data_IF_197150763066
#
_entry.id   IF_197150763066
#
_cell.length_a   1.000
_cell.length_b   1.000
_cell.length_c   1.000
_cell.angle_alpha   90.00
_cell.angle_beta   90.00
_cell.angle_gamma   90.00
#
_symmetry.space_group_name_H-M   'P 1'
#
loop_
_entity.id
_entity.type
_entity.pdbx_description
1 polymer ?
#
# COMPACT_ATOMS: atom_id res chain seq x y z
N UNK A 1 29.38 -15.96 -13.90
CA UNK A 1 28.08 -14.52 -13.99
C UNK A 1 26.95 -15.56 -13.02
N UNK A 2 26.92 -14.18 -11.89
CA UNK A 2 26.23 -14.83 -11.04
C UNK A 2 24.59 -14.25 -11.42
N UNK A 3 23.90 -14.49 -11.68
CA UNK A 3 22.35 -13.78 -11.63
C UNK A 3 21.49 -13.82 -10.05
N UNK A 4 21.89 -12.48 -10.04
CA UNK A 4 20.91 -11.95 -8.81
C UNK A 4 19.18 -11.98 -9.07
N UNK A 5 18.51 -12.92 -8.55
CA UNK A 5 17.58 -13.33 -8.84
C UNK A 5 17.22 -12.01 -6.96
N UNK A 6 16.33 -11.08 -7.89
CA UNK A 6 16.04 -9.86 -6.58
C UNK A 6 14.35 -10.41 -6.30
N UNK A 7 14.40 -11.15 -5.16
CA UNK A 7 13.25 -11.76 -4.55
C UNK A 7 12.39 -10.14 -4.13
N UNK A 8 11.72 -9.46 -4.35
CA UNK A 8 11.06 -8.58 -3.73
C UNK A 8 9.87 -9.00 -2.84
N UNK A 9 10.35 -8.28 -1.32
CA UNK A 9 9.71 -8.65 -0.18
C UNK A 9 8.79 -7.26 -0.19
N UNK A 10 7.38 -8.15 -0.15
CA UNK A 10 6.26 -7.65 -0.21
C UNK A 10 6.02 -7.74 2.03
N UNK A 11 6.50 -7.31 2.55
CA UNK A 11 6.02 -6.96 4.24
C UNK A 11 5.14 -6.26 3.81
N UNK A 12 3.82 -6.44 3.91
CA UNK A 12 2.26 -6.02 3.96
C UNK A 12 1.72 -6.91 4.02
N UNK A 13 0.46 -6.63 5.11
CA UNK A 13 -0.59 -7.67 5.11
C UNK A 13 -1.20 -7.98 4.20
N UNK A 14 -1.45 -8.77 3.68
CA UNK A 14 -2.28 -9.36 2.77
C UNK A 14 -3.22 -9.92 3.42
N UNK A 15 -4.21 -9.26 4.07
CA UNK A 15 -5.64 -9.78 4.83
C UNK A 15 -5.62 -11.48 3.81
N UNK A 16 -6.22 -11.82 4.93
CA UNK A 16 -6.58 -13.56 4.25
C UNK A 16 -7.47 -13.66 3.43
N UNK A 17 -8.09 -13.00 2.94
CA UNK A 17 -9.34 -13.00 2.37
C UNK A 17 -8.92 -12.90 0.57
N UNK A 18 -7.72 -12.91 0.07
CA UNK A 18 -7.08 -12.86 -0.75
C UNK A 18 -6.54 -14.86 -1.62
N UNK A 19 -6.62 -15.26 -0.89
CA UNK A 19 -6.22 -17.01 -1.33
C UNK A 19 -7.28 -17.50 -2.12
N UNK A 20 -7.99 -16.65 -2.71
CA UNK A 20 -8.63 -17.29 -4.02
C UNK A 20 -8.21 -16.11 -4.65
N UNK A 21 -7.02 -16.55 -5.19
CA UNK A 21 -6.62 -16.22 -6.48
C UNK A 21 -7.44 -17.14 -7.53
N UNK A 22 -8.04 -16.63 -8.29
CA UNK A 22 -8.79 -16.86 -9.53
C UNK A 22 -8.51 -17.84 -10.13
N UNK A 23 -9.83 -19.01 -10.37
CA UNK A 23 -9.20 -20.24 -10.48
C UNK A 23 -8.27 -19.96 -12.46
N UNK A 24 -7.63 -21.01 -12.62
CA UNK A 24 -6.59 -21.46 -13.64
C UNK A 24 -7.93 -21.34 -14.75
N UNK A 25 -8.49 -20.80 -15.02
CA UNK A 25 -10.01 -20.74 -15.44
C UNK A 25 -9.43 -21.62 -17.41
N UNK A 26 -8.24 -22.00 -17.11
CA UNK A 26 -8.35 -22.77 -18.57
C UNK A 26 -7.69 -24.24 -18.68
N UNK A 27 -6.84 -24.77 -17.23
CA UNK A 27 -6.79 -25.52 -17.05
C UNK A 27 -7.20 -27.31 -17.40
N UNK A 28 -8.86 -26.97 -17.32
CA UNK A 28 -9.97 -28.10 -17.72
C UNK A 28 -9.41 -29.06 -16.42
N UNK A 29 -9.31 -28.96 -15.63
CA UNK A 29 -9.03 -29.80 -14.68
C UNK A 29 -10.03 -30.78 -13.73
N UNK A 30 -9.58 -32.58 -13.49
CA UNK A 30 -10.34 -32.93 -13.49
C UNK A 30 -10.83 -32.38 -11.94
N UNK A 31 -12.33 -33.22 -11.10
CA UNK A 31 -12.71 -33.17 -9.71
C UNK A 31 -11.43 -33.28 -8.80
N UNK A 32 -10.64 -34.38 -9.22
CA UNK A 32 -10.02 -35.07 -8.26
C UNK A 32 -8.22 -33.95 -8.41
N UNK A 33 -7.87 -33.84 -9.24
CA UNK A 33 -7.10 -32.85 -9.65
C UNK A 33 -6.97 -31.56 -9.37
N UNK A 34 -8.22 -30.48 -9.28
CA UNK A 34 -9.07 -29.26 -8.40
C UNK A 34 -8.82 -29.89 -6.49
N UNK A 35 -9.20 -30.48 -6.64
CA UNK A 35 -8.88 -30.97 -5.05
C UNK A 35 -7.45 -31.25 -4.28
N UNK A 36 -6.93 -32.37 -5.19
CA UNK A 36 -5.62 -32.08 -5.16
C UNK A 36 -4.73 -30.80 -4.66
N UNK A 37 -4.41 -30.33 -6.13
CA UNK A 37 -4.29 -28.59 -5.87
C UNK A 37 -4.62 -27.87 -4.82
N UNK A 38 -5.81 -27.91 -4.36
CA UNK A 38 -6.62 -27.17 -3.11
C UNK A 38 -6.02 -27.27 -1.90
N UNK A 39 -5.45 -28.87 -1.93
CA UNK A 39 -4.92 -29.10 -0.78
C UNK A 39 -3.39 -28.77 -0.47
N UNK A 40 -2.97 -28.89 -1.42
CA UNK A 40 -1.29 -28.32 -2.02
C UNK A 40 -1.21 -27.46 -1.36
N UNK A 41 -2.19 -26.17 -1.96
CA UNK A 41 -2.12 -24.98 -1.92
C UNK A 41 -2.38 -24.59 0.00
N UNK A 42 -3.44 -25.02 0.28
CA UNK A 42 -3.28 -25.21 1.75
C UNK A 42 -2.37 -25.40 2.60
N UNK A 43 -2.05 -26.21 2.38
CA UNK A 43 -0.58 -27.02 3.41
C UNK A 43 0.39 -25.91 3.13
N UNK A 44 0.63 -25.44 1.18
CA UNK A 44 1.91 -24.00 1.54
C UNK A 44 1.39 -22.95 1.97
N UNK A 45 0.09 -22.33 2.26
CA UNK A 45 -0.20 -21.64 2.83
C UNK A 45 -0.06 -21.17 4.30
N UNK A 46 -0.38 -22.72 4.87
CA UNK A 46 -0.19 -22.47 6.53
C UNK A 46 1.47 -22.50 6.65
N UNK A 47 2.25 -23.62 6.12
CA UNK A 47 3.44 -23.38 6.38
C UNK A 47 4.73 -21.85 6.19
N UNK A 48 3.95 -21.49 4.51
CA UNK A 48 4.65 -20.31 4.74
C UNK A 48 3.82 -19.13 6.11
N UNK A 49 2.71 -19.27 6.57
CA UNK A 49 2.30 -18.55 7.86
C UNK A 49 3.38 -18.98 8.82
N UNK A 50 3.70 -19.81 9.34
CA UNK A 50 4.14 -20.83 10.40
C UNK A 50 5.57 -19.91 9.63
N UNK A 51 6.33 -20.15 8.86
CA UNK A 51 7.83 -19.50 8.86
C UNK A 51 7.57 -17.98 8.59
N UNK A 52 6.33 -17.10 8.80
CA UNK A 52 6.63 -15.87 8.68
C UNK A 52 6.29 -15.64 9.84
N UNK A 53 5.82 -16.02 10.33
CA UNK A 53 5.28 -15.48 11.94
C UNK A 53 6.87 -16.08 13.29
N UNK A 54 7.36 -16.96 12.85
CA UNK A 54 8.55 -17.86 13.54
C UNK A 54 9.57 -16.41 13.81
N UNK A 55 9.67 -16.04 14.82
CA UNK A 55 10.88 -14.69 15.18
C UNK A 55 12.10 -15.32 15.57
N UNK A 56 12.49 -16.71 15.87
CA UNK A 56 13.64 -17.37 15.84
C UNK A 56 14.44 -17.59 14.54
N UNK A 57 13.59 -16.98 13.32
CA UNK A 57 14.43 -17.25 12.07
C UNK A 57 14.52 -15.72 11.91
N UNK A 58 16.01 -15.53 10.95
CA UNK A 58 16.31 -14.34 10.50
C UNK A 58 15.37 -14.31 9.46
N UNK A 59 15.41 -12.88 8.63
CA UNK A 59 15.01 -12.99 7.20
C UNK A 59 15.34 -13.75 6.12
N UNK A 60 16.94 -14.09 5.95
CA UNK A 60 17.65 -14.46 5.14
C UNK A 60 16.98 -16.54 5.45
N UNK A 61 16.96 -16.59 6.57
CA UNK A 61 16.62 -18.12 6.64
C UNK A 61 15.09 -18.48 6.37
N UNK A 62 13.90 -17.26 6.90
CA UNK A 62 12.34 -17.62 6.05
C UNK A 62 12.73 -17.30 4.72
N UNK A 63 13.11 -16.62 4.12
CA UNK A 63 13.27 -16.45 2.51
C UNK A 63 13.99 -17.72 2.05
N UNK A 64 14.92 -18.79 2.88
CA UNK A 64 15.14 -19.71 1.86
C UNK A 64 14.76 -20.48 2.04
N UNK A 65 13.57 -21.19 3.64
CA UNK A 65 12.68 -22.18 3.40
C UNK A 65 11.23 -22.00 2.95
N UNK A 66 11.33 -20.24 2.62
CA UNK A 66 10.03 -20.12 1.53
C UNK A 66 10.24 -20.53 0.33
N UNK A 67 11.74 -20.53 -0.32
CA UNK A 67 12.40 -20.47 -1.52
C UNK A 67 11.86 -22.12 -1.86
N UNK A 68 12.56 -23.19 -0.41
CA UNK A 68 12.30 -24.78 -0.98
C UNK A 68 11.09 -25.15 -0.90
N UNK A 69 10.10 -24.58 -0.06
CA UNK A 69 8.99 -24.72 0.25
C UNK A 69 7.93 -24.58 -1.06
N UNK A 70 8.24 -23.65 -1.94
CA UNK A 70 7.84 -23.26 -3.24
C UNK A 70 8.18 -24.21 -4.40
N UNK A 71 9.40 -24.42 -4.27
CA UNK A 71 10.35 -25.65 -5.08
C UNK A 71 9.16 -27.06 -4.91
N UNK A 72 9.17 -27.46 -3.51
CA UNK A 72 8.32 -28.80 -3.09
C UNK A 72 6.91 -28.61 -3.68
N UNK A 73 5.95 -27.70 -3.78
CA UNK A 73 4.95 -27.37 -3.89
C UNK A 73 5.07 -27.78 -5.33
N UNK A 74 6.08 -26.60 -6.33
CA UNK A 74 5.67 -27.13 -7.73
C UNK A 74 6.21 -28.76 -8.33
N UNK A 75 6.98 -29.22 -7.52
CA UNK A 75 7.32 -30.99 -7.92
C UNK A 75 5.67 -31.71 -7.40
N UNK A 76 4.97 -31.43 -6.27
CA UNK A 76 3.90 -31.78 -5.78
C UNK A 76 2.48 -31.20 -7.32
N UNK A 77 2.42 -29.55 -7.74
CA UNK A 77 1.97 -29.55 -8.62
C UNK A 77 2.06 -30.75 -9.87
N UNK A 78 3.09 -31.20 -10.19
CA UNK A 78 3.79 -31.27 -11.45
C UNK A 78 3.25 -32.89 -11.53
N UNK A 79 3.47 -33.47 -10.16
CA UNK A 79 2.56 -34.97 -10.08
C UNK A 79 1.33 -34.99 -10.47
N UNK A 80 0.14 -33.65 -9.84
CA UNK A 80 -1.12 -34.20 -10.37
C UNK A 80 -1.78 -33.19 -11.80
N UNK A 81 -0.74 -32.40 -12.25
CA UNK A 81 -1.15 -32.06 -13.69
C UNK A 81 -0.49 -32.87 -13.94
N UNK A 82 -1.09 -32.93 -15.64
CA UNK A 82 -0.54 -34.09 -17.30
C UNK A 82 0.21 -32.42 -17.30
N UNK A 83 1.37 -33.28 -18.76
CA UNK A 83 2.29 -32.57 -19.46
C UNK A 83 1.94 -30.98 -19.50
N UNK A 84 0.52 -31.17 -20.46
CA UNK A 84 0.02 -29.32 -20.64
C UNK A 84 -0.65 -28.72 -20.04
N UNK A 85 -1.19 -29.49 -19.21
CA UNK A 85 -1.94 -28.56 -17.89
C UNK A 85 -0.29 -28.01 -17.15
N UNK A 86 0.60 -28.67 -16.82
CA UNK A 86 1.30 -28.38 -15.57
C UNK A 86 2.23 -26.75 -16.93
N UNK A 87 2.56 -27.27 -18.34
CA UNK A 87 3.39 -26.33 -19.50
C UNK A 87 2.34 -25.08 -18.98
N UNK A 88 0.74 -25.20 -19.24
CA UNK A 88 0.11 -23.67 -19.09
C UNK A 88 0.06 -23.36 -17.61
N UNK A 89 0.04 -23.88 -17.11
CA UNK A 89 0.10 -23.35 -15.62
C UNK A 89 1.57 -22.82 -15.01
N UNK A 90 2.85 -23.05 -15.68
CA UNK A 90 3.87 -22.55 -15.41
C UNK A 90 3.96 -21.45 -16.66
N UNK A 91 3.61 -21.20 -17.63
CA UNK A 91 3.29 -20.08 -18.36
C UNK A 91 2.75 -18.96 -17.53
N UNK A 92 1.45 -19.12 -16.95
CA UNK A 92 0.61 -18.44 -16.29
C UNK A 92 0.95 -17.68 -15.13
N UNK A 93 2.14 -18.85 -14.26
CA UNK A 93 2.66 -18.21 -13.34
C UNK A 93 4.05 -17.27 -13.78
N UNK A 94 4.66 -17.14 -14.76
CA UNK A 94 5.50 -16.69 -15.21
C UNK A 94 4.54 -15.01 -16.10
N UNK A 95 3.82 -15.35 -16.44
CA UNK A 95 2.80 -13.58 -17.49
C UNK A 95 2.56 -13.11 -15.53
N UNK A 96 2.38 -14.00 -14.25
CA UNK A 96 1.87 -13.71 -13.20
C UNK A 96 2.37 -12.46 -12.74
N UNK A 97 3.89 -12.99 -12.39
CA UNK A 97 5.47 -12.78 -12.18
C UNK A 97 5.99 -11.37 -13.08
N UNK A 98 5.59 -11.44 -14.07
CA UNK A 98 5.97 -10.05 -15.11
C UNK A 98 4.75 -9.28 -15.01
N UNK A 99 3.70 -9.62 -14.93
CA UNK A 99 2.55 -8.40 -14.73
C UNK A 99 2.50 -7.73 -13.30
N UNK A 100 3.43 -8.90 -12.01
CA UNK A 100 3.85 -7.66 -10.52
C UNK A 100 4.88 -7.71 -10.75
N UNK A 101 6.15 -7.51 -11.51
CA UNK A 101 7.27 -6.82 -11.48
C UNK A 101 7.01 -5.92 -12.25
N UNK A 102 5.85 -5.82 -13.36
CA UNK A 102 5.54 -4.29 -14.14
C UNK A 102 4.48 -3.46 -13.16
N UNK A 103 3.76 -4.00 -12.16
CA UNK A 103 3.23 -3.14 -11.19
C UNK A 103 4.06 -2.63 -10.06
N UNK A 104 5.01 -3.67 -9.94
CA UNK A 104 6.04 -2.81 -8.90
C UNK A 104 6.58 -2.03 -9.64
N UNK A 105 7.45 -1.97 -10.37
CA UNK A 105 7.95 -0.98 -11.62
C UNK A 105 7.30 0.47 -11.88
N UNK A 106 5.60 0.37 -11.54
CA UNK A 106 5.04 1.42 -11.87
C UNK A 106 4.94 2.02 -9.97
N UNK A 107 4.83 0.77 -9.33
CA UNK A 107 4.79 1.81 -7.92
C UNK A 107 6.12 2.12 -7.77
N UNK A 108 7.17 1.50 -8.18
CA UNK A 108 8.33 2.55 -7.49
C UNK A 108 8.76 3.48 -8.16
N UNK A 109 8.20 3.85 -9.76
CA UNK A 109 7.92 5.17 -10.36
C UNK A 109 7.05 6.26 -9.87
N UNK A 110 5.93 5.21 -9.03
CA UNK A 110 5.18 6.44 -8.71
C UNK A 110 5.54 6.20 -6.90
N UNK A 111 6.24 5.58 -6.09
CA UNK A 111 6.91 5.98 -4.96
C UNK A 111 7.86 7.00 -4.82
N UNK A 112 8.86 7.50 -5.92
CA UNK A 112 9.45 8.50 -6.19
C UNK A 112 8.59 9.77 -6.01
N UNK A 113 6.93 9.69 -6.40
CA UNK A 113 6.22 10.52 -6.68
C UNK A 113 5.23 10.41 -5.34
N UNK A 114 5.15 9.34 -4.18
CA UNK A 114 4.56 9.60 -3.33
C UNK A 114 5.29 9.44 -1.98
N UNK A 115 6.70 8.82 -2.43
CA UNK A 115 7.56 8.97 -0.55
C UNK A 115 8.49 9.99 -1.30
N UNK A 116 8.78 10.75 -1.83
CA UNK A 116 8.67 12.05 -1.91
C UNK A 116 7.10 12.82 -1.32
N UNK A 117 6.81 12.94 -0.27
CA UNK A 117 6.12 13.90 -0.12
C UNK A 117 6.35 14.85 -1.26
N UNK A 118 5.30 14.63 -2.17
CA UNK A 118 5.21 16.63 -2.06
C UNK A 118 5.57 17.26 -1.21
N UNK A 119 6.08 17.70 -0.38
CA UNK A 119 5.59 18.42 0.87
C UNK A 119 4.88 19.15 0.45
N UNK A 120 3.46 19.54 0.46
CA UNK A 120 2.71 20.09 -0.60
C UNK A 120 2.76 21.41 0.53
N UNK A 121 3.61 21.45 1.63
CA UNK A 121 4.00 22.46 2.60
C UNK A 121 5.13 23.31 1.01
N UNK A 122 6.21 22.25 0.97
CA UNK A 122 7.51 22.98 0.10
C UNK A 122 6.73 23.69 -1.33
N UNK A 123 5.96 23.17 -1.50
CA UNK A 123 5.16 23.71 -3.08
C UNK A 123 4.46 24.78 -2.59
N UNK A 124 3.74 24.67 -1.51
CA UNK A 124 3.05 26.09 -1.00
C UNK A 124 4.00 26.91 -0.49
N UNK A 125 4.72 26.45 -0.06
CA UNK A 125 6.05 27.38 0.58
C UNK A 125 6.88 28.39 -0.50
N UNK A 126 7.26 28.03 -1.00
CA UNK A 126 7.90 28.73 -2.86
C UNK A 126 6.31 29.93 -3.34
N UNK A 127 5.45 29.37 -3.21
CA UNK A 127 4.14 29.67 -3.84
C UNK A 127 3.68 31.22 -3.10
N UNK A 128 3.78 30.77 -1.78
CA UNK A 128 3.64 31.61 -0.83
C UNK A 128 4.28 32.43 -0.51
N UNK A 129 5.24 32.21 -0.80
CA UNK A 129 6.55 33.34 -0.64
C UNK A 129 6.86 33.48 0.80
N UNK A 130 6.60 32.10 1.38
CA UNK A 130 7.47 32.65 3.18
C UNK A 130 8.40 31.80 3.22
N UNK A 131 8.93 33.06 4.32
CA UNK A 131 10.04 32.86 5.05
C UNK A 131 10.50 32.02 5.77
N UNK A 132 11.64 31.04 5.75
CA UNK A 132 12.20 29.81 5.88
C UNK A 132 11.72 29.71 7.47
N UNK A 133 11.64 30.32 8.49
CA UNK A 133 10.62 30.99 9.85
C UNK A 133 9.14 30.21 9.48
N UNK A 134 8.24 31.02 8.70
CA UNK A 134 6.78 30.82 8.45
C UNK A 134 7.39 29.30 7.50
N UNK A 135 7.68 28.71 7.08
CA UNK A 135 7.77 27.65 6.83
C UNK A 135 7.70 26.39 7.48
N UNK A 136 8.70 26.68 8.93
CA UNK A 136 9.11 25.89 9.55
C UNK A 136 7.88 25.33 10.67
N UNK A 137 7.22 26.83 11.09
CA UNK A 137 6.25 27.17 11.31
C UNK A 137 4.94 26.58 10.72
N UNK A 138 4.75 26.55 9.41
CA UNK A 138 3.42 25.82 8.82
C UNK A 138 3.76 24.48 8.87
N UNK A 139 4.87 23.89 8.56
CA UNK A 139 5.11 22.47 8.61
C UNK A 139 5.07 22.02 10.35
N UNK A 140 5.31 22.46 11.41
CA UNK A 140 5.13 22.30 12.88
C UNK A 140 3.79 22.41 13.34
N UNK A 141 2.96 23.42 12.27
CA UNK A 141 1.67 23.43 13.17
C UNK A 141 0.52 22.05 12.11
N UNK A 142 1.10 21.78 10.90
CA UNK A 142 0.45 20.85 10.20
C UNK A 142 0.96 19.35 11.28
N UNK A 143 1.76 19.22 11.28
CA UNK A 143 2.83 18.17 11.90
C UNK A 143 1.59 17.50 13.20
N UNK A 144 1.41 19.02 14.02
CA UNK A 144 0.31 18.97 15.13
C UNK A 144 -0.73 18.53 15.11
N UNK A 145 -0.71 18.88 14.40
CA UNK A 145 -3.00 18.69 13.61
C UNK A 145 -3.10 17.21 13.12
N UNK A 146 -2.42 17.07 12.14
CA UNK A 146 -1.89 15.49 11.93
C UNK A 146 -1.96 14.45 13.04
N UNK A 147 -1.06 14.88 14.37
CA UNK A 147 -1.14 13.79 15.18
C UNK A 147 -2.71 14.00 15.81
N UNK A 148 -3.34 15.42 16.28
CA UNK A 148 -4.22 15.47 17.05
C UNK A 148 -5.49 14.69 16.31
N UNK A 149 -5.49 14.91 14.58
CA UNK A 149 -6.50 14.21 14.16
C UNK A 149 -6.61 12.91 13.57
N UNK A 150 -4.93 12.26 13.60
CA UNK A 150 -4.95 10.57 13.74
C UNK A 150 -5.77 9.85 15.50
N UNK A 151 -4.82 11.03 16.25
CA UNK A 151 -5.82 10.23 17.66
C UNK A 151 -7.32 10.72 17.60
N UNK A 152 -7.76 11.34 17.48
CA UNK A 152 -9.43 11.52 17.13
C UNK A 152 -9.59 10.70 16.80
N UNK A 153 -9.73 10.38 15.26
CA UNK A 153 -9.84 8.81 14.57
C UNK A 153 -9.81 7.94 15.48
N UNK A 154 -8.96 7.25 16.10
CA UNK A 154 -8.97 5.75 16.78
C UNK A 154 -9.19 5.90 18.17
N UNK A 155 -10.41 7.21 18.63
CA UNK A 155 -11.00 6.87 19.87
C UNK A 155 -12.09 6.45 19.64
N UNK A 156 -12.08 5.16 20.38
CA UNK A 156 -13.50 4.19 20.23
C UNK A 156 -14.41 4.84 20.77
N UNK A 157 -14.35 5.73 21.88
CA UNK A 157 -15.50 6.19 22.80
C UNK A 157 -16.04 7.08 22.55
N UNK A 158 -15.77 7.69 21.01
CA UNK A 158 -16.62 8.71 20.67
C UNK A 158 -17.59 8.34 19.52
N UNK A 159 -18.81 8.64 18.91
CA UNK A 159 -19.61 8.77 18.25
C UNK A 159 -19.38 9.38 16.79
N UNK A 160 -19.62 9.14 15.70
CA UNK A 160 -18.98 9.93 14.51
C UNK A 160 -19.42 11.28 14.44
N UNK A 161 -20.46 11.72 14.53
CA UNK A 161 -21.33 12.91 14.99
C UNK A 161 -19.85 13.75 16.01
N UNK A 162 -19.70 12.80 17.47
CA UNK A 162 -18.82 13.56 18.16
C UNK A 162 -17.34 13.74 17.72
N UNK A 163 -16.75 12.91 16.80
CA UNK A 163 -15.31 12.84 16.12
C UNK A 163 -15.58 14.23 14.97
N UNK A 164 -16.54 14.40 14.08
CA UNK A 164 -16.99 15.47 13.15
C UNK A 164 -17.06 16.88 13.65
N UNK A 165 -17.50 16.78 15.00
CA UNK A 165 -18.02 18.07 15.79
C UNK A 165 -16.15 18.53 16.53
N UNK A 166 -15.51 17.87 16.94
CA UNK A 166 -14.12 17.84 17.74
C UNK A 166 -13.13 17.92 16.41
N UNK A 167 -13.65 17.56 15.22
CA UNK A 167 -12.54 17.55 14.02
C UNK A 167 -12.58 19.31 12.97
N UNK A 168 -13.92 20.17 13.59
CA UNK A 168 -14.32 21.02 13.14
C UNK A 168 -13.31 22.09 14.44
N UNK A 169 -13.47 22.11 15.12
CA UNK A 169 -12.66 22.83 16.11
C UNK A 169 -11.41 22.99 15.95
N UNK A 170 -10.79 21.06 15.85
CA UNK A 170 -8.76 20.75 15.95
C UNK A 170 -8.99 21.71 14.26
N UNK A 171 -10.09 21.79 13.57
CA UNK A 171 -9.55 22.58 11.74
C UNK A 171 -9.71 24.38 12.37
N UNK A 172 -10.42 24.56 13.78
CA UNK A 172 -10.39 25.83 13.71
C UNK A 172 -9.57 26.38 14.10
N UNK A 173 -8.47 25.90 15.55
CA UNK A 173 -7.30 26.05 15.74
C UNK A 173 -6.24 26.08 15.07
N UNK A 174 -6.14 24.65 14.23
CA UNK A 174 -5.16 24.84 13.24
C UNK A 174 -4.89 25.83 12.30
N UNK A 175 -6.41 26.30 11.87
CA UNK A 175 -6.33 27.96 11.10
C UNK A 175 -6.32 29.10 11.67
N UNK A 176 -6.72 29.21 13.34
CA UNK A 176 -6.10 30.49 13.90
C UNK A 176 -4.70 30.33 14.00
N UNK A 177 -3.95 29.55 14.21
CA UNK A 177 -2.48 29.02 14.60
C UNK A 177 -1.70 29.29 13.19
N UNK A 178 -2.49 29.13 11.73
CA UNK A 178 -1.91 29.37 10.18
C UNK A 178 -1.67 30.84 10.06
N UNK A 179 -3.03 31.62 10.10
CA UNK A 179 -2.83 32.75 9.85
C UNK A 179 -2.16 33.60 11.57
N UNK A 180 -1.69 33.41 12.10
CA UNK A 180 -1.06 33.90 13.13
C UNK A 180 0.55 33.98 12.72
N UNK A 181 0.63 32.71 12.21
CA UNK A 181 2.30 32.74 11.62
C UNK A 181 2.35 32.99 9.95
N UNK A 182 1.39 32.65 9.46
CA UNK A 182 1.39 33.50 7.98
C UNK A 182 1.13 34.72 7.65
N UNK A 183 0.43 35.41 8.96
CA UNK A 183 -0.59 36.80 8.53
C UNK A 183 -1.28 36.98 7.26
N UNK A 184 -2.05 38.12 7.45
CA UNK A 184 -3.21 37.97 6.65
C UNK A 184 -3.12 38.00 5.32
N UNK A 185 -2.13 38.43 4.38
CA UNK A 185 -2.26 38.44 3.46
C UNK A 185 -1.35 36.68 2.60
N UNK A 186 -0.50 36.28 3.44
CA UNK A 186 -0.15 35.07 3.21
C UNK A 186 -1.00 33.70 3.89
N UNK A 187 -1.60 34.17 4.71
CA UNK A 187 -3.17 33.16 5.01
C UNK A 187 -4.65 33.11 3.58
N UNK A 188 -4.43 34.13 3.41
CA UNK A 188 -5.73 33.94 2.35
C UNK A 188 -5.30 33.21 1.08
N UNK A 189 -4.07 33.96 0.62
CA UNK A 189 -3.56 32.65 -0.46
C UNK A 189 -3.21 31.44 -0.11
N UNK A 190 -2.66 31.07 0.88
CA UNK A 190 -2.87 29.60 1.40
C UNK A 190 -4.43 28.81 1.38
N UNK A 191 -5.82 29.44 1.89
CA UNK A 191 -6.79 29.28 2.03
C UNK A 191 -7.34 28.95 0.42
N UNK A 192 -6.91 29.93 -0.53
CA UNK A 192 -7.46 29.98 -1.95
C UNK A 192 -6.64 28.52 -2.60
N UNK A 193 -5.43 28.49 -2.64
CA UNK A 193 -4.61 27.22 -3.24
C UNK A 193 -4.94 25.80 -2.65
N UNK A 194 -5.24 25.73 -1.40
CA UNK A 194 -6.26 24.59 -1.11
C UNK A 194 -7.47 24.33 -1.40
N UNK A 195 -8.08 25.26 -1.39
CA UNK A 195 -9.78 25.62 -1.50
C UNK A 195 -9.67 24.73 -3.70
N UNK A 196 -8.31 25.64 -4.06
CA UNK A 196 -8.48 25.14 -5.42
C UNK A 196 -8.07 23.69 -5.34
N UNK A 197 -7.08 22.87 -4.73
CA UNK A 197 -6.85 21.62 -4.68
C UNK A 197 -7.33 20.73 -4.28
N UNK A 198 -8.38 21.18 -3.61
CA UNK A 198 -9.60 20.51 -3.40
C UNK A 198 -10.58 20.27 -4.58
N UNK A 199 -10.95 21.60 -5.14
CA UNK A 199 -11.82 21.34 -5.82
C UNK A 199 -11.45 20.28 -7.35
N UNK A 200 -10.20 20.33 -7.91
CA UNK A 200 -9.69 19.23 -8.58
C UNK A 200 -9.75 18.14 -8.19
N UNK A 201 -9.87 17.68 -7.44
CA UNK A 201 -9.85 16.78 -6.68
C UNK A 201 -11.40 15.81 -6.86
N UNK A 202 -12.22 16.17 -6.95
CA UNK A 202 -13.74 16.40 -7.35
C UNK A 202 -14.06 16.11 -8.76
N UNK A 203 -13.52 16.88 -9.66
CA UNK A 203 -13.37 16.88 -11.03
C UNK A 203 -13.16 15.51 -11.33
N UNK A 204 -11.32 15.45 -10.99
CA UNK A 204 -11.04 13.76 -11.18
C UNK A 204 -11.81 12.71 -10.94
N UNK A 205 -12.13 12.66 -9.23
CA UNK A 205 -13.02 11.52 -9.33
C UNK A 205 -14.56 11.35 -10.27
N UNK A 206 -15.05 12.60 -10.76
CA UNK A 206 -16.52 12.57 -11.59
C UNK A 206 -15.69 12.11 -12.86
N UNK A 207 -14.83 11.94 -13.48
CA UNK A 207 -14.02 11.62 -14.38
C UNK A 207 -13.64 10.41 -14.66
N UNK A 208 -13.39 9.85 -13.64
CA UNK A 208 -13.16 8.61 -13.29
C UNK A 208 -14.05 7.82 -13.15
N UNK A 209 -15.55 7.90 -12.69
CA UNK A 209 -17.16 7.13 -12.68
C UNK A 209 -17.45 7.28 -14.11
#
# INVERSE_FOLDING_TARGET
MKKLLLVAFLAGSVSLGYAQTKPVNDLKLSEQQSQKLKDINKSFLASTQDIRKNDALSKEDKKAKIESLQADRTGQIKSVLDAGQFEQWQKSQSANKEKMAGLMEKRKGKEGKKGAGRDHSDAAIKELGLTEKQGADLKSINKEYAAKAMELKNKADLTKEQKKEQAKALKAERSAKLKTSLGDAQYEKYEALRKEAKGEKGKRKKAEK
#
